data_IF_820578440183
#
_entry.id   IF_820578440183
#
_cell.length_a   1.000
_cell.length_b   1.000
_cell.length_c   1.000
_cell.angle_alpha   90.00
_cell.angle_beta   90.00
_cell.angle_gamma   90.00
#
_symmetry.space_group_name_H-M   'P 1'
#
loop_
_entity.id
_entity.type
_entity.pdbx_description
1 polymer ?
#
# COMPACT_ATOMS: atom_id res chain seq x y z
N UNK A 1 -12.85 0.77 -13.92
CA UNK A 1 -11.82 0.28 -13.10
C UNK A 1 -11.27 1.37 -12.00
N UNK A 2 -11.65 1.55 -10.61
CA UNK A 2 -10.61 2.18 -9.97
C UNK A 2 -9.17 2.00 -10.37
N UNK A 3 -8.58 3.33 -9.87
CA UNK A 3 -7.33 3.30 -10.36
C UNK A 3 -6.55 3.97 -9.05
N UNK A 4 -5.62 3.02 -8.10
CA UNK A 4 -5.31 3.92 -6.64
C UNK A 4 -3.65 4.63 -7.46
N UNK A 5 -3.78 5.89 -6.75
CA UNK A 5 -2.36 6.59 -7.10
C UNK A 5 -1.51 6.59 -5.87
N UNK A 6 -0.29 5.92 -6.27
CA UNK A 6 0.24 5.53 -4.51
C UNK A 6 1.56 6.42 -4.42
N UNK A 7 1.22 7.99 -4.14
CA UNK A 7 2.37 8.59 -4.41
C UNK A 7 3.99 7.51 -3.39
N UNK A 8 5.23 7.46 -4.67
CA UNK A 8 5.76 7.06 -3.96
C UNK A 8 6.75 7.56 -3.08
N UNK A 9 6.97 8.74 -3.57
CA UNK A 9 8.58 9.38 -2.32
C UNK A 9 7.13 9.62 -1.04
N UNK A 10 6.24 10.03 -0.71
CA UNK A 10 5.26 10.32 0.12
C UNK A 10 5.22 8.93 1.14
N UNK A 11 5.02 7.80 0.54
CA UNK A 11 5.29 6.44 0.94
C UNK A 11 6.44 6.12 1.59
N UNK A 12 7.57 6.50 0.88
CA UNK A 12 8.64 6.15 1.25
C UNK A 12 9.43 6.84 2.70
N UNK A 13 8.80 8.08 2.66
CA UNK A 13 9.21 9.01 3.59
C UNK A 13 8.31 8.69 5.07
N UNK A 14 6.76 8.13 4.67
CA UNK A 14 6.01 7.08 5.77
C UNK A 14 7.02 6.16 5.95
N UNK A 15 7.32 5.06 5.06
CA UNK A 15 8.17 3.86 5.77
C UNK A 15 8.80 4.04 6.34
N UNK A 16 10.39 5.42 6.37
CA UNK A 16 11.55 5.75 7.15
C UNK A 16 10.72 6.24 8.38
N UNK A 17 10.07 7.55 8.50
CA UNK A 17 9.65 7.96 9.83
C UNK A 17 8.85 6.63 10.63
N UNK A 18 8.84 5.74 9.85
CA UNK A 18 7.79 4.40 11.10
C UNK A 18 8.40 3.23 11.10
N UNK A 19 9.97 3.31 10.75
CA UNK A 19 10.60 1.69 10.42
C UNK A 19 10.43 0.96 10.17
N UNK A 20 9.54 1.42 8.79
CA UNK A 20 9.36 0.05 7.64
C UNK A 20 10.12 -0.68 7.14
N UNK A 21 10.79 -1.07 7.10
CA UNK A 21 12.03 -2.30 6.23
C UNK A 21 10.69 -2.45 4.99
N UNK A 22 9.88 -2.93 4.61
CA UNK A 22 9.06 -2.95 3.55
C UNK A 22 7.44 -2.65 3.61
N UNK A 23 6.98 -2.12 2.65
CA UNK A 23 5.22 -2.33 2.22
C UNK A 23 5.09 -2.42 0.94
N UNK A 24 4.29 -3.29 1.47
CA UNK A 24 3.95 -4.24 0.04
C UNK A 24 2.14 -4.09 0.28
N UNK A 25 1.74 -3.56 -1.28
CA UNK A 25 0.00 -3.94 -1.41
C UNK A 25 -0.34 -5.36 -2.12
N UNK A 26 -1.39 -5.76 -1.35
CA UNK A 26 -1.91 -7.12 -1.33
C UNK A 26 -3.10 -6.81 -1.80
N UNK A 27 -4.18 -7.90 -1.86
CA UNK A 27 -5.49 -7.91 -1.97
C UNK A 27 -6.48 -7.55 -3.21
N UNK A 28 -7.51 -7.33 -2.75
CA UNK A 28 -8.67 -7.18 -4.05
C UNK A 28 -8.06 -5.63 -5.06
N UNK A 29 -6.73 -5.10 -4.21
CA UNK A 29 -6.27 -4.02 -4.96
C UNK A 29 -6.01 -4.11 -6.25
N UNK A 30 -5.21 -5.25 -6.73
CA UNK A 30 -4.45 -5.99 -7.49
C UNK A 30 -5.66 -6.96 -8.27
N UNK A 31 -6.61 -6.58 -8.45
CA UNK A 31 -8.06 -7.54 -8.98
C UNK A 31 -8.27 -6.78 -9.78
N UNK A 32 -8.89 -7.00 -10.73
CA UNK A 32 -9.72 -6.12 -12.05
C UNK A 32 -11.11 -5.86 -11.52
N UNK A 33 -11.60 -6.20 -10.21
CA UNK A 33 -12.68 -5.89 -9.51
C UNK A 33 -12.76 -5.01 -8.52
N UNK A 34 -11.66 -4.44 -8.06
CA UNK A 34 -10.91 -3.22 -7.38
C UNK A 34 -12.30 -1.89 -7.97
N UNK A 35 -13.04 -1.82 -6.77
CA UNK A 35 -13.87 -0.42 -6.78
C UNK A 35 -14.24 0.37 -5.69
N UNK A 36 -14.61 1.54 -5.52
CA UNK A 36 -14.76 2.53 -4.17
C UNK A 36 -15.07 1.68 -3.09
N UNK A 37 -15.88 0.67 -2.78
CA UNK A 37 -16.25 -0.12 -1.65
C UNK A 37 -15.55 -1.03 -1.23
N UNK A 38 -14.02 -0.99 -2.04
CA UNK A 38 -13.25 -2.06 -1.56
C UNK A 38 -11.73 -1.40 -0.68
N UNK A 39 -11.91 -2.10 0.37
CA UNK A 39 -10.35 -1.84 0.87
C UNK A 39 -9.24 -2.11 0.35
N UNK A 40 -8.37 -1.30 0.96
CA UNK A 40 -6.79 -1.65 1.03
C UNK A 40 -5.82 -2.10 1.48
N UNK A 41 -5.46 -3.37 1.21
CA UNK A 41 -4.90 -4.19 2.30
C UNK A 41 -3.19 -3.97 1.90
N UNK A 42 -2.32 -3.64 3.28
CA UNK A 42 -1.15 -3.50 2.89
C UNK A 42 -0.51 -5.04 4.09
N UNK A 43 0.56 -5.43 3.42
CA UNK A 43 1.77 -5.82 4.14
C UNK A 43 3.30 -5.39 5.05
N UNK A 44 3.22 -5.09 6.13
CA UNK A 44 3.94 -4.41 6.39
C UNK A 44 5.04 -5.15 6.91
N UNK A 45 6.58 -5.05 6.67
CA UNK A 45 7.32 -5.48 7.39
C UNK A 45 8.64 -4.48 7.87
N UNK A 46 8.46 -4.91 9.16
CA UNK A 46 9.29 -3.54 10.28
C UNK A 46 10.74 -4.03 10.48
N UNK A 47 12.03 -3.27 10.44
CA UNK A 47 13.23 -3.16 10.93
C UNK A 47 13.21 -4.37 12.71
N UNK A 48 14.20 -5.12 12.48
CA UNK A 48 14.50 -6.07 13.32
C UNK A 48 14.22 -5.27 14.88
#
# INVERSE_FOLDING_TARGET
>A
MARIELPKDELAAFCQRHHIRRLALFGSALRGDFGPESDVDFLVEFEP
#
